data_IF_653864714969
#
_entry.id   IF_653864714969
#
_cell.length_a   1.000
_cell.length_b   1.000
_cell.length_c   1.000
_cell.angle_alpha   90.00
_cell.angle_beta   90.00
_cell.angle_gamma   90.00
#
_symmetry.space_group_name_H-M   'P 1'
#
loop_
_entity.id
_entity.type
_entity.pdbx_description
1 polymer ?
#
# COMPACT_ATOMS: atom_id res chain seq x y z
N UNK A 1 -8.33 50.58 -39.23
CA UNK A 1 -8.57 49.51 -38.14
C UNK A 1 -8.33 48.62 -38.92
N UNK A 2 -7.25 47.93 -37.68
CA UNK A 2 -6.76 46.82 -37.64
C UNK A 2 -6.73 45.53 -36.46
N UNK A 3 -8.39 44.66 -36.85
CA UNK A 3 -8.20 44.13 -35.37
C UNK A 3 -7.26 43.20 -35.28
N UNK A 4 -6.88 42.63 -34.15
CA UNK A 4 -6.05 41.32 -33.47
C UNK A 4 -7.02 40.80 -32.90
N UNK A 5 -6.68 39.08 -33.72
CA UNK A 5 -7.48 38.19 -33.07
C UNK A 5 -6.95 37.54 -32.47
N UNK A 6 -6.78 37.54 -31.24
CA UNK A 6 -6.36 36.33 -30.05
C UNK A 6 -7.11 35.41 -29.99
N UNK A 7 -5.53 34.24 -30.46
CA UNK A 7 -6.33 32.73 -30.52
C UNK A 7 -5.90 32.48 -29.25
N UNK A 8 -7.30 32.07 -28.09
CA UNK A 8 -6.84 31.66 -26.89
C UNK A 8 -6.82 30.01 -27.24
N UNK A 9 -5.41 29.71 -26.68
CA UNK A 9 -4.86 28.20 -26.79
C UNK A 9 -5.94 27.64 -25.67
N UNK A 10 -7.41 26.72 -25.76
CA UNK A 10 -7.47 25.97 -25.09
C UNK A 10 -6.91 24.91 -24.40
N UNK A 11 -6.18 24.93 -22.76
CA UNK A 11 -5.70 23.44 -22.91
C UNK A 11 -6.92 22.79 -22.28
N UNK A 12 -7.18 21.83 -23.19
CA UNK A 12 -7.57 20.53 -23.28
C UNK A 12 -7.11 19.49 -21.73
N UNK A 13 -6.92 19.73 -20.26
CA UNK A 13 -6.85 18.51 -19.38
C UNK A 13 -7.67 17.30 -20.27
N UNK A 14 -6.76 16.85 -20.98
CA UNK A 14 -7.24 15.02 -20.81
C UNK A 14 -6.82 15.26 -19.56
N UNK A 15 -8.29 13.93 -19.19
CA UNK A 15 -8.24 13.40 -17.97
C UNK A 15 -7.37 11.73 -18.29
N UNK A 16 -6.35 11.76 -18.41
CA UNK A 16 -5.29 10.35 -18.56
C UNK A 16 -6.23 9.35 -17.33
N UNK A 17 -7.16 8.72 -18.07
CA UNK A 17 -7.50 7.22 -17.07
C UNK A 17 -6.42 6.74 -16.97
N UNK A 18 -5.86 6.61 -15.41
CA UNK A 18 -4.69 6.06 -15.49
C UNK A 18 -5.10 4.50 -14.80
N UNK A 19 -4.38 3.42 -15.80
CA UNK A 19 -4.29 2.25 -15.49
C UNK A 19 -3.69 1.72 -14.30
N UNK A 20 -3.81 1.02 -13.30
CA UNK A 20 -2.63 0.91 -12.71
C UNK A 20 -1.87 -0.40 -13.30
N UNK A 21 -0.27 0.12 -12.95
CA UNK A 21 0.86 -0.54 -13.68
C UNK A 21 0.39 -2.36 -12.53
N UNK A 22 0.52 -3.17 -13.94
CA UNK A 22 0.39 -4.48 -13.69
C UNK A 22 1.69 -4.68 -12.18
N UNK A 23 2.78 -4.02 -12.48
CA UNK A 23 3.46 -4.88 -11.55
C UNK A 23 4.22 -3.30 -10.68
N UNK A 24 4.50 -2.67 -9.20
CA UNK A 24 4.95 -1.69 -8.68
C UNK A 24 5.55 -2.08 -7.26
N UNK A 25 6.60 -1.13 -7.20
CA UNK A 25 7.16 -1.51 -5.38
C UNK A 25 6.43 0.05 -4.89
N UNK A 26 6.25 -0.23 -3.71
CA UNK A 26 5.96 1.09 -2.86
C UNK A 26 6.08 1.40 -1.96
N UNK A 27 6.66 1.84 -1.25
CA UNK A 27 7.48 2.54 -0.08
C UNK A 27 6.46 3.12 0.93
N UNK A 28 5.87 2.46 1.76
CA UNK A 28 4.70 2.77 2.91
C UNK A 28 5.60 3.54 3.93
N UNK A 29 4.99 4.96 4.58
CA UNK A 29 4.79 4.84 6.14
C UNK A 29 4.48 5.04 7.18
N UNK A 30 4.05 3.92 8.27
CA UNK A 30 3.25 3.57 9.02
C UNK A 30 2.96 4.96 9.96
N UNK A 31 1.74 5.47 9.80
CA UNK A 31 1.60 7.01 10.15
C UNK A 31 0.47 6.84 11.25
N UNK A 32 -0.76 6.52 11.16
CA UNK A 32 -1.99 6.06 12.29
C UNK A 32 -2.14 4.84 13.17
N UNK A 33 -2.73 4.73 13.96
CA UNK A 33 -3.46 3.68 14.46
C UNK A 33 -5.18 4.04 14.51
N UNK A 34 -5.12 2.95 13.72
CA UNK A 34 -6.74 2.94 13.35
C UNK A 34 -7.92 2.42 14.20
N UNK A 35 -7.37 1.35 14.93
CA UNK A 35 -7.81 0.74 15.81
C UNK A 35 -7.04 -0.03 16.86
N UNK A 36 -7.81 0.23 18.56
CA UNK A 36 -6.58 -0.04 19.70
C UNK A 36 -6.03 1.24 20.67
N UNK A 37 -6.22 1.51 21.42
CA UNK A 37 -5.54 2.14 22.40
C UNK A 37 -4.20 2.54 22.48
N UNK A 38 -2.97 1.15 22.12
CA UNK A 38 -1.86 1.54 21.70
C UNK A 38 -1.75 0.40 20.94
N UNK A 39 -0.55 0.71 19.69
CA UNK A 39 0.39 0.21 19.10
C UNK A 39 2.29 0.05 19.66
N UNK A 40 2.59 -0.63 19.52
CA UNK A 40 4.45 -0.71 19.58
C UNK A 40 4.99 0.53 19.05
N UNK A 41 5.01 1.82 20.14
CA UNK A 41 5.77 2.77 19.47
C UNK A 41 6.87 2.96 18.09
N UNK A 42 7.68 1.56 18.55
CA UNK A 42 8.23 1.18 17.06
C UNK A 42 8.15 1.46 15.53
N UNK A 43 6.92 0.83 15.59
CA UNK A 43 6.27 0.77 14.51
C UNK A 43 5.56 2.86 14.08
N UNK A 44 5.67 3.12 14.69
CA UNK A 44 5.37 4.62 14.38
C UNK A 44 6.36 5.10 13.46
N UNK A 45 5.96 5.84 12.06
CA UNK A 45 6.69 6.75 11.19
C UNK A 45 7.73 5.62 10.77
N UNK A 46 7.87 4.34 10.63
CA UNK A 46 8.57 3.31 10.26
C UNK A 46 8.56 3.15 8.74
N UNK A 47 9.51 2.83 8.13
CA UNK A 47 8.95 2.39 6.27
C UNK A 47 9.01 1.26 6.31
N UNK A 48 8.00 0.91 5.08
CA UNK A 48 7.35 -0.63 4.75
C UNK A 48 7.37 -0.67 3.31
N UNK A 49 8.33 -1.78 2.51
CA UNK A 49 7.69 -2.08 1.54
C UNK A 49 7.04 -2.95 1.05
N UNK A 50 6.28 -3.07 0.07
CA UNK A 50 5.53 -4.08 -0.73
C UNK A 50 5.66 -3.65 -2.00
N UNK A 51 5.82 -5.22 -2.53
CA UNK A 51 5.71 -4.96 -4.21
C UNK A 51 4.62 -5.69 -4.88
N UNK A 52 4.03 -5.81 -6.05
CA UNK A 52 3.04 -6.60 -6.56
C UNK A 52 3.15 -7.07 -7.89
N UNK A 53 2.79 -8.29 -8.54
CA UNK A 53 2.48 -8.36 -9.47
C UNK A 53 1.14 -9.21 -10.06
N UNK A 54 0.25 -8.32 -10.65
CA UNK A 54 -1.13 -8.07 -10.71
C UNK A 54 -1.59 -8.36 -12.19
N UNK A 55 -2.47 -9.31 -12.81
CA UNK A 55 -3.44 -9.18 -13.93
C UNK A 55 -4.14 -8.59 -13.58
N UNK A 56 -4.71 -7.32 -13.90
CA UNK A 56 -6.07 -7.00 -13.36
C UNK A 56 -7.14 -7.29 -14.53
N UNK A 57 -7.00 -8.14 -15.61
CA UNK A 57 -7.86 -8.28 -16.89
C UNK A 57 -8.65 -9.55 -16.62
N UNK A 58 -7.03 -10.68 -15.78
CA UNK A 58 -7.68 -12.05 -15.41
C UNK A 58 -7.79 -12.00 -13.88
N UNK A 59 -7.42 -10.87 -12.87
CA UNK A 59 -7.85 -10.72 -11.59
C UNK A 59 -6.94 -11.69 -11.16
N UNK A 60 -5.49 -11.92 -11.76
CA UNK A 60 -4.87 -13.01 -10.74
C UNK A 60 -3.46 -12.37 -10.22
N UNK A 61 -2.97 -13.01 -9.44
CA UNK A 61 -1.34 -11.89 -8.77
C UNK A 61 -1.48 -12.45 -7.60
N UNK A 62 -0.36 -11.51 -7.03
CA UNK A 62 0.50 -11.23 -5.89
C UNK A 62 1.20 -10.26 -5.39
N UNK A 63 0.75 -9.86 -3.95
CA UNK A 63 1.88 -8.53 -3.35
C UNK A 63 2.89 -9.28 -2.41
N UNK A 64 3.85 -8.79 -2.30
CA UNK A 64 4.83 -9.30 -1.22
C UNK A 64 4.81 -8.18 -0.20
N UNK A 65 5.33 -8.23 0.80
CA UNK A 65 5.82 -7.53 2.16
C UNK A 65 7.66 -7.75 2.13
N UNK A 66 8.30 -6.97 1.38
CA UNK A 66 9.51 -7.49 1.43
C UNK A 66 10.48 -6.56 2.99
N UNK A 67 10.16 -5.86 3.09
CA UNK A 67 10.47 -5.06 4.24
C UNK A 67 9.72 -4.49 4.97
N UNK A 68 10.06 -4.25 6.49
CA UNK A 68 10.21 -3.40 7.54
C UNK A 68 10.60 -2.91 8.58
N UNK A 69 11.18 -1.88 8.11
CA UNK A 69 12.40 -0.87 8.76
C UNK A 69 13.68 -1.62 7.96
N UNK A 70 14.52 -2.09 9.00
CA UNK A 70 15.47 -2.58 8.59
C UNK A 70 15.58 -4.44 8.50
N UNK A 71 14.52 -4.79 8.78
CA UNK A 71 14.25 -6.26 8.67
C UNK A 71 13.36 -6.54 7.45
N UNK A 72 14.28 -7.08 6.73
CA UNK A 72 13.84 -8.11 5.13
C UNK A 72 12.66 -9.16 5.84
N UNK A 73 11.36 -9.36 5.07
CA UNK A 73 10.61 -9.96 5.52
C UNK A 73 9.95 -10.17 4.07
N UNK A 74 10.30 -11.18 3.42
CA UNK A 74 9.04 -11.77 2.47
C UNK A 74 8.24 -12.50 2.76
N UNK A 75 6.85 -11.71 2.79
CA UNK A 75 6.00 -12.21 2.97
C UNK A 75 4.51 -11.88 1.94
N UNK A 76 4.07 -13.52 1.87
CA UNK A 76 3.31 -13.51 0.86
C UNK A 76 1.79 -12.93 1.19
N UNK A 77 1.30 -12.17 -0.01
CA UNK A 77 -0.18 -11.29 0.26
C UNK A 77 -1.04 -11.78 -1.03
N UNK A 78 -2.24 -12.51 -0.53
CA UNK A 78 -3.27 -13.63 -1.34
C UNK A 78 -3.95 -12.17 -1.62
N UNK A 79 -4.46 -12.26 -3.03
CA UNK A 79 -5.80 -11.77 -3.52
C UNK A 79 -7.35 -12.04 -2.90
N UNK A 80 -7.87 -11.37 -2.35
CA UNK A 80 -9.29 -11.46 -1.08
C UNK A 80 -10.39 -10.92 -2.23
N UNK A 81 -10.27 -10.58 -3.44
CA UNK A 81 -11.42 -10.69 -4.43
C UNK A 81 -11.59 -9.23 -4.21
N UNK A 82 -12.47 -8.74 -5.69
CA UNK A 82 -12.84 -7.55 -5.85
C UNK A 82 -13.93 -6.44 -5.21
N UNK A 83 -13.16 -5.41 -4.71
CA UNK A 83 -14.14 -4.32 -4.39
C UNK A 83 -13.89 -2.95 -4.99
N UNK A 84 -14.16 -1.72 -4.48
CA UNK A 84 -14.02 -0.50 -5.18
C UNK A 84 -12.28 -0.44 -4.91
N UNK A 85 -11.41 -1.72 -4.79
CA UNK A 85 -9.98 -1.78 -4.95
C UNK A 85 -9.35 -3.13 -4.69
N UNK A 86 -8.33 -3.54 -5.18
CA UNK A 86 -7.69 -4.54 -5.30
C UNK A 86 -7.25 -4.71 -3.67
N UNK A 87 -7.61 -6.03 -2.50
CA UNK A 87 -7.06 -5.91 -1.95
C UNK A 87 -6.00 -7.18 -1.42
N UNK A 88 -5.32 -7.12 -0.83
CA UNK A 88 -4.23 -8.07 -0.41
C UNK A 88 -4.46 -8.52 0.93
N UNK A 89 -4.18 -9.69 1.65
CA UNK A 89 -3.89 -10.03 2.89
C UNK A 89 -3.12 -11.45 2.83
N UNK A 90 -2.09 -11.24 3.98
CA UNK A 90 -1.07 -12.34 4.18
C UNK A 90 -2.19 -12.92 4.85
N UNK A 91 -1.84 -14.81 4.35
CA UNK A 91 -2.16 -16.12 5.25
C UNK A 91 -1.20 -16.53 6.04
N UNK A 92 -1.22 -15.56 7.06
CA UNK A 92 -0.35 -16.18 8.01
C UNK A 92 -0.41 -16.74 9.42
N UNK A 93 0.38 -17.08 10.00
CA UNK A 93 0.03 -17.33 11.61
C UNK A 93 0.72 -15.89 12.45
N UNK A 94 0.07 -15.44 13.47
CA UNK A 94 1.24 -14.53 13.87
C UNK A 94 2.01 -14.95 14.30
N UNK A 95 3.14 -13.39 14.01
CA UNK A 95 4.94 -13.90 13.64
C UNK A 95 5.45 -13.30 14.70
N UNK A 96 6.00 -13.50 15.42
CA UNK A 96 7.25 -12.42 16.10
C UNK A 96 8.37 -11.96 15.10
N UNK A 97 8.37 -10.81 15.30
CA UNK A 97 9.55 -9.86 14.52
C UNK A 97 10.26 -9.38 15.24
N UNK A 98 11.40 -9.45 15.03
CA UNK A 98 12.74 -8.51 15.71
C UNK A 98 12.68 -7.03 14.92
N UNK A 99 12.59 -5.93 15.71
CA UNK A 99 12.69 -4.31 14.71
C UNK A 99 13.99 -3.70 15.86
N UNK A 100 14.65 -3.90 15.37
CA UNK A 100 16.26 -3.71 16.35
C UNK A 100 16.04 -4.49 17.91
N UNK A 101 15.86 -3.21 18.63
CA UNK A 101 16.00 -4.16 20.43
C UNK A 101 14.23 -4.55 20.57
N UNK A 102 13.32 -4.31 19.91
CA UNK A 102 12.18 -4.65 19.72
C UNK A 102 11.54 -5.32 19.56
N UNK A 103 10.79 -6.47 20.10
CA UNK A 103 9.88 -7.41 19.63
C UNK A 103 8.44 -6.62 19.62
N UNK A 104 7.51 -7.44 18.18
CA UNK A 104 6.69 -6.87 17.77
C UNK A 104 5.56 -8.37 17.08
N UNK A 105 4.76 -8.77 17.72
CA UNK A 105 3.57 -10.05 17.04
C UNK A 105 3.13 -8.82 15.98
N UNK A 106 3.42 -9.31 14.93
CA UNK A 106 1.99 -9.06 13.34
C UNK A 106 1.15 -10.13 13.26
N UNK A 107 0.17 -9.75 13.08
CA UNK A 107 -0.90 -11.22 13.01
C UNK A 107 -1.35 -10.99 11.90
N UNK A 108 -1.35 -10.07 11.03
CA UNK A 108 -2.01 -9.75 9.45
C UNK A 108 -1.61 -8.58 8.68
N UNK A 109 -1.00 -8.40 7.73
CA UNK A 109 -0.98 -7.53 6.69
C UNK A 109 -1.84 -7.34 5.83
N UNK A 110 -2.38 -6.65 5.29
CA UNK A 110 -3.67 -6.32 4.23
C UNK A 110 -2.84 -4.96 3.41
N UNK A 111 -3.12 -5.16 2.17
CA UNK A 111 -2.58 -4.31 1.23
C UNK A 111 -3.11 -3.92 0.86
N UNK A 112 -3.92 -2.46 0.29
CA UNK A 112 -5.07 -2.05 -1.13
C UNK A 112 -4.59 -1.13 -1.59
N UNK A 113 -4.86 -1.58 -2.72
CA UNK A 113 -4.49 -1.26 -4.30
C UNK A 113 -6.09 -0.40 -5.05
N UNK A 114 -5.82 1.00 -4.45
CA UNK A 114 -7.00 2.00 -5.05
C UNK A 114 -7.02 2.18 -6.66
N UNK A 115 -8.11 2.55 -7.34
CA UNK A 115 -8.39 2.37 -9.22
C UNK A 115 -8.05 4.03 -9.03
N UNK A 116 -7.65 5.02 -8.33
CA UNK A 116 -7.40 6.64 -8.32
C UNK A 116 -5.55 6.39 -8.01
N UNK A 117 -5.28 5.50 -8.21
CA UNK A 117 -3.13 4.87 -8.37
C UNK A 117 -3.02 5.48 -6.73
N UNK A 118 -4.03 5.46 -5.81
CA UNK A 118 -3.04 5.48 -4.77
C UNK A 118 -2.88 3.83 -3.91
N UNK A 119 -2.53 4.06 -2.98
CA UNK A 119 -2.46 2.62 -2.24
C UNK A 119 -2.43 3.40 -0.51
N UNK A 120 -2.78 1.92 0.34
CA UNK A 120 -2.52 1.92 1.31
C UNK A 120 -2.42 0.51 2.27
N UNK A 121 -1.28 0.83 3.71
CA UNK A 121 -0.88 -0.65 4.02
C UNK A 121 -1.71 -0.69 5.53
N UNK A 122 -2.30 -2.08 6.18
CA UNK A 122 -2.53 -2.15 7.41
C UNK A 122 -1.62 -3.10 8.08
N UNK A 123 -1.32 -2.93 9.25
CA UNK A 123 -0.39 -3.77 9.90
C UNK A 123 -1.55 -4.31 11.29
N UNK A 124 -1.80 -5.47 11.13
CA UNK A 124 -2.82 -5.91 12.65
C UNK A 124 -1.64 -6.50 13.93
N UNK A 125 -1.15 -6.31 14.76
CA UNK A 125 -0.36 -5.70 15.63
C UNK A 125 -0.92 -6.88 17.07
N UNK A 126 -0.20 -7.48 17.78
CA UNK A 126 -0.52 -8.22 18.34
C UNK A 126 -1.20 -10.04 18.46
N UNK A 127 -0.95 -10.95 19.64
CA UNK A 127 -1.40 -12.23 18.86
C UNK A 127 -2.90 -12.64 18.10
N UNK A 128 -4.12 -11.96 18.53
CA UNK A 128 -5.26 -11.22 18.00
C UNK A 128 -5.42 -10.20 17.14
N UNK A 129 -4.44 -9.29 16.85
CA UNK A 129 -4.58 -8.15 15.72
C UNK A 129 -5.15 -7.06 16.75
N UNK A 130 -4.78 -6.67 17.83
CA UNK A 130 -5.55 -5.91 19.08
C UNK A 130 -5.09 -4.47 18.56
N UNK A 131 -4.52 -4.14 18.34
CA UNK A 131 -4.01 -2.98 17.59
C UNK A 131 -3.67 -3.37 15.69
N UNK A 132 -4.16 -1.73 15.09
CA UNK A 132 -4.40 -1.74 14.10
C UNK A 132 -3.47 -0.37 13.27
N UNK A 133 -2.34 -1.05 13.02
CA UNK A 133 -1.95 0.58 11.85
C UNK A 133 -2.08 0.56 10.92
N UNK A 134 -2.21 1.89 10.28
CA UNK A 134 -2.50 2.36 8.72
C UNK A 134 -1.44 2.95 8.27
N UNK A 135 -0.82 3.13 7.08
CA UNK A 135 0.27 3.93 6.37
C UNK A 135 -0.76 5.11 5.79
N UNK A 136 0.16 6.47 5.71
CA UNK A 136 -0.37 7.21 4.75
C UNK A 136 -1.03 6.68 3.40
N UNK A 137 -1.52 7.37 2.42
CA UNK A 137 -1.55 6.62 1.27
C UNK A 137 -0.18 6.86 0.09
N UNK A 138 -0.05 5.98 -0.08
CA UNK A 138 0.82 6.30 -1.45
C UNK A 138 0.52 6.50 -2.44
N UNK A 139 1.66 7.42 -3.45
CA UNK A 139 1.47 6.89 -5.05
C UNK A 139 1.78 5.78 -5.30
N UNK A 140 1.18 5.08 -6.53
CA UNK A 140 1.73 3.70 -7.11
C UNK A 140 2.17 4.36 -8.23
N UNK A 141 3.15 4.04 -8.18
CA UNK A 141 4.51 3.89 -9.94
C UNK A 141 4.96 2.68 -10.17
N UNK A 142 4.87 2.51 -11.58
CA UNK A 142 4.85 1.29 -12.31
C UNK A 142 6.73 1.30 -12.18
N UNK A 143 6.95 0.16 -12.09
CA UNK A 143 8.63 -0.03 -12.71
C UNK A 143 8.61 -0.15 -14.03
N UNK A 144 9.65 1.49 -14.31
CA UNK A 144 10.24 1.96 -14.99
C UNK A 144 10.60 0.91 -15.84
#
# INVERSE_FOLDING_TARGET
MKRWLSAGFIFLFINSVYALPAEGKIQFTLAKILKGDSCPQILKNIPVIVDYHYNFERNMGQAHLRRIKSLDWSETLYPLGLSNYYAFMSDMKPKLIQLDDNEVTVYRIIFHLYKNNQAKLFMMIGEQGNCIMESAPEPVEGFA
#
